data_IF_210533387596
#
_entry.id   IF_210533387596
#
_cell.length_a   1.000
_cell.length_b   1.000
_cell.length_c   1.000
_cell.angle_alpha   90.00
_cell.angle_beta   90.00
_cell.angle_gamma   90.00
#
_symmetry.space_group_name_H-M   'P 1'
#
loop_
_entity.id
_entity.type
_entity.pdbx_description
1 polymer ?
#
# COMPACT_ATOMS: atom_id res chain seq x y z
N UNK A 1 -36.60 -6.62 27.40
CA UNK A 1 -36.80 -7.19 26.05
C UNK A 1 -35.76 -6.73 24.66
N UNK A 2 -36.08 -7.85 23.79
CA UNK A 2 -35.48 -7.61 22.28
C UNK A 2 -35.89 -7.54 21.81
N UNK A 3 -35.34 -6.89 20.63
CA UNK A 3 -36.01 -6.07 19.54
C UNK A 3 -35.36 -7.22 18.07
N UNK A 4 -36.41 -7.92 17.14
CA UNK A 4 -35.88 -8.63 16.67
C UNK A 4 -36.02 -7.78 14.80
N UNK A 5 -34.76 -7.58 14.55
CA UNK A 5 -34.83 -7.20 13.00
C UNK A 5 -34.54 -8.62 12.03
N UNK A 6 -35.28 -8.85 10.98
CA UNK A 6 -34.93 -9.49 9.65
C UNK A 6 -34.53 -8.96 8.94
N UNK A 7 -33.46 -8.47 8.16
CA UNK A 7 -32.54 -8.29 6.86
C UNK A 7 -32.43 -8.91 5.49
N UNK A 8 -33.00 -8.88 4.65
CA UNK A 8 -32.93 -9.66 3.12
C UNK A 8 -31.45 -8.92 2.59
N UNK A 9 -31.08 -9.32 1.97
CA UNK A 9 -29.91 -8.87 1.04
C UNK A 9 -29.89 -8.71 -0.40
N UNK A 10 -29.51 -8.17 -1.61
CA UNK A 10 -29.09 -8.48 -2.56
C UNK A 10 -27.82 -9.58 -2.76
N UNK A 11 -27.94 -10.63 -3.66
CA UNK A 11 -27.38 -11.74 -3.74
C UNK A 11 -26.07 -10.68 -4.42
N UNK A 12 -24.70 -11.26 -3.77
CA UNK A 12 -23.69 -11.10 -4.39
C UNK A 12 -23.22 -11.86 -5.73
N UNK A 13 -22.59 -11.13 -6.82
CA UNK A 13 -22.47 -11.91 -7.96
C UNK A 13 -23.39 -11.87 -9.34
N UNK A 14 -24.46 -10.70 -9.13
CA UNK A 14 -25.38 -10.59 -10.10
C UNK A 14 -24.78 -10.21 -11.20
N UNK A 15 -25.24 -10.04 -12.83
CA UNK A 15 -24.14 -9.36 -13.76
C UNK A 15 -24.89 -8.00 -13.57
N UNK A 16 -24.88 -7.07 -12.78
CA UNK A 16 -24.91 -5.58 -12.93
C UNK A 16 -24.61 -5.50 -11.85
N UNK A 17 -24.05 -5.71 -10.65
CA UNK A 17 -23.09 -5.07 -10.04
C UNK A 17 -21.66 -5.09 -10.10
N UNK A 18 -20.97 -4.25 -9.29
CA UNK A 18 -19.47 -4.55 -9.33
C UNK A 18 -19.12 -5.21 -8.14
N UNK A 19 -17.68 -5.69 -7.77
CA UNK A 19 -17.29 -6.14 -6.55
C UNK A 19 -17.21 -5.28 -5.38
N UNK A 20 -17.28 -4.03 -5.78
CA UNK A 20 -17.62 -2.88 -4.35
C UNK A 20 -18.61 -3.37 -4.46
N UNK A 21 -19.69 -3.21 -4.74
CA UNK A 21 -21.14 -3.27 -4.27
C UNK A 21 -21.26 -4.57 -3.68
N UNK A 22 -20.82 -5.38 -4.50
CA UNK A 22 -21.41 -7.27 -3.77
C UNK A 22 -20.67 -7.18 -2.36
N UNK A 23 -19.06 -6.34 -1.89
CA UNK A 23 -18.57 -6.57 -0.97
C UNK A 23 -18.93 -5.19 0.19
N UNK A 24 -19.86 -4.20 -0.14
CA UNK A 24 -20.19 -3.24 0.37
C UNK A 24 -21.63 -3.93 1.12
N UNK A 25 -22.48 -4.69 0.09
CA UNK A 25 -23.91 -5.27 0.56
C UNK A 25 -23.52 -6.18 1.61
N UNK A 26 -22.27 -6.92 1.19
CA UNK A 26 -21.94 -8.09 2.36
C UNK A 26 -21.59 -7.52 3.67
N UNK A 27 -20.78 -6.77 3.62
CA UNK A 27 -19.99 -6.30 4.62
C UNK A 27 -21.43 -4.96 5.50
N UNK A 28 -21.71 -4.31 4.81
CA UNK A 28 -22.91 -3.92 5.54
C UNK A 28 -23.81 -4.43 6.62
N UNK A 29 -24.37 -5.95 6.03
CA UNK A 29 -25.16 -6.85 6.62
C UNK A 29 -24.80 -7.53 7.29
N UNK A 30 -23.55 -7.90 7.60
CA UNK A 30 -22.79 -8.47 8.47
C UNK A 30 -21.97 -7.49 9.78
N UNK A 31 -21.58 -6.27 9.41
CA UNK A 31 -21.60 -5.37 10.62
C UNK A 31 -22.47 -5.24 11.38
N UNK A 32 -23.91 -4.93 10.65
CA UNK A 32 -25.25 -4.96 11.46
C UNK A 32 -25.87 -5.85 12.42
N UNK A 33 -26.05 -7.15 11.20
CA UNK A 33 -26.01 -8.45 12.07
C UNK A 33 -25.94 -8.55 13.34
N UNK A 34 -26.41 -8.86 14.42
CA UNK A 34 -25.62 -10.09 15.21
C UNK A 34 -25.40 -11.87 14.85
N UNK A 35 -26.01 -11.98 13.83
CA UNK A 35 -26.20 -13.37 12.93
C UNK A 35 -26.22 -13.23 11.32
N UNK A 36 -25.29 -13.74 11.07
CA UNK A 36 -25.50 -13.52 10.01
C UNK A 36 -25.22 -15.09 9.27
N UNK A 37 -26.68 -15.02 7.96
CA UNK A 37 -26.43 -16.46 7.19
C UNK A 37 -26.02 -16.55 6.05
N UNK A 38 -24.63 -17.03 5.96
CA UNK A 38 -24.29 -17.49 4.91
C UNK A 38 -24.76 -18.39 3.85
N UNK A 39 -25.72 -18.14 3.26
CA UNK A 39 -26.25 -18.72 2.27
C UNK A 39 -25.55 -19.30 0.67
N UNK A 40 -25.15 -20.72 0.75
CA UNK A 40 -24.31 -21.08 -0.21
C UNK A 40 -25.19 -22.46 -0.94
N UNK A 41 -25.04 -22.46 -2.41
CA UNK A 41 -25.30 -23.72 -2.73
C UNK A 41 -24.16 -24.66 -3.05
N UNK A 42 -24.99 -25.87 -2.68
CA UNK A 42 -24.73 -27.08 -2.71
C UNK A 42 -23.13 -27.40 -2.09
N UNK A 43 -22.37 -26.90 -1.78
CA UNK A 43 -21.19 -27.45 -0.82
C UNK A 43 -20.30 -25.78 -0.48
N UNK A 44 -19.20 -26.05 0.20
CA UNK A 44 -18.43 -25.19 0.71
C UNK A 44 -17.34 -25.22 -0.07
N UNK A 45 -17.23 -24.24 -1.16
CA UNK A 45 -15.68 -24.33 -2.23
C UNK A 45 -14.70 -23.35 -1.19
N UNK A 46 -13.58 -23.20 -1.56
CA UNK A 46 -12.35 -22.38 -1.20
C UNK A 46 -13.05 -21.15 -1.66
N UNK A 47 -13.13 -20.44 -3.10
CA UNK A 47 -14.44 -19.34 -3.57
C UNK A 47 -14.66 -18.75 -2.33
N UNK A 48 -15.87 -19.58 -1.85
CA UNK A 48 -16.30 -18.87 -1.36
C UNK A 48 -15.99 -18.46 0.32
N UNK A 49 -15.22 -19.27 0.87
CA UNK A 49 -14.10 -18.92 1.88
C UNK A 49 -13.12 -17.60 1.72
N UNK A 50 -12.91 -17.24 0.78
CA UNK A 50 -11.87 -16.07 0.07
C UNK A 50 -12.69 -15.05 -0.35
N UNK A 51 -13.88 -15.29 -0.62
CA UNK A 51 -14.90 -13.90 -0.84
C UNK A 51 -15.30 -13.70 0.64
N UNK A 52 -15.81 -14.96 1.82
CA UNK A 52 -15.72 -14.20 3.23
C UNK A 52 -14.55 -13.51 3.75
N UNK A 53 -13.59 -13.84 3.78
CA UNK A 53 -12.64 -13.35 4.23
C UNK A 53 -12.46 -11.78 3.70
N UNK A 54 -12.87 -11.71 1.86
CA UNK A 54 -12.98 -10.27 1.85
C UNK A 54 -13.85 -9.39 2.25
N UNK A 55 -14.90 -9.96 2.46
CA UNK A 55 -16.12 -8.92 2.92
C UNK A 55 -15.69 -8.71 3.80
N UNK A 56 -15.46 -9.66 5.07
CA UNK A 56 -15.18 -9.29 6.26
C UNK A 56 -13.86 -8.28 6.26
N UNK A 57 -12.94 -8.58 6.01
CA UNK A 57 -11.70 -7.71 6.22
C UNK A 57 -12.18 -6.23 5.67
N UNK A 58 -13.19 -6.14 4.91
CA UNK A 58 -13.47 -5.17 4.06
C UNK A 58 -14.63 -4.08 5.05
N UNK A 59 -15.55 -5.15 6.03
CA UNK A 59 -16.15 -4.88 6.81
C UNK A 59 -14.89 -4.49 8.24
N UNK A 60 -14.21 -4.83 8.78
CA UNK A 60 -13.17 -4.62 9.79
C UNK A 60 -12.87 -3.38 9.60
N UNK A 61 -11.91 -3.10 7.95
CA UNK A 61 -11.70 -1.80 7.87
C UNK A 61 -12.62 -0.27 8.33
N UNK A 62 -14.03 -0.62 7.99
CA UNK A 62 -14.73 0.26 8.32
C UNK A 62 -15.16 0.39 9.46
N UNK A 63 -14.66 -0.53 10.58
CA UNK A 63 -15.06 -0.57 12.04
C UNK A 63 -13.57 0.05 12.66
N UNK A 64 -14.13 0.81 14.11
CA UNK A 64 -12.92 1.15 15.60
C UNK A 64 -11.92 -0.67 15.48
N UNK A 65 -11.05 -0.27 15.70
CA UNK A 65 -9.72 -0.97 16.45
C UNK A 65 -10.67 -1.63 17.58
N UNK A 66 -10.78 -3.05 17.89
CA UNK A 66 -11.25 -3.73 19.15
C UNK A 66 -9.93 -4.66 18.65
N UNK A 67 -10.02 -5.29 20.53
CA UNK A 67 -9.25 -6.68 20.72
C UNK A 67 -10.28 -8.07 20.59
N UNK A 68 -11.71 -7.24 20.76
CA UNK A 68 -12.63 -8.42 20.72
C UNK A 68 -12.90 -8.80 18.84
N UNK A 69 -13.46 -10.27 18.98
CA UNK A 69 -14.00 -10.33 17.51
C UNK A 69 -14.83 -9.37 17.10
N UNK A 70 -14.67 -9.04 15.82
CA UNK A 70 -15.40 -8.01 15.27
C UNK A 70 -16.88 -8.31 15.39
N UNK A 71 -17.57 -9.89 14.48
CA UNK A 71 -18.94 -10.70 14.85
C UNK A 71 -19.05 -11.53 15.45
N UNK A 72 -20.27 -11.70 16.10
CA UNK A 72 -20.91 -12.67 16.88
C UNK A 72 -21.16 -14.05 16.32
N UNK A 73 -22.15 -14.09 15.00
CA UNK A 73 -22.87 -15.63 14.99
C UNK A 73 -22.60 -16.00 13.84
N UNK A 74 -22.03 -16.53 12.76
CA UNK A 74 -21.85 -16.90 11.32
C UNK A 74 -22.61 -18.26 11.25
N UNK A 75 -23.26 -18.41 10.19
CA UNK A 75 -24.48 -19.69 9.48
C UNK A 75 -24.02 -19.87 8.33
N UNK A 76 -23.37 -21.04 8.41
CA UNK A 76 -23.24 -21.56 6.68
C UNK A 76 -24.38 -22.58 6.28
N UNK A 77 -25.73 -22.17 5.61
CA UNK A 77 -26.45 -22.74 5.17
C UNK A 77 -26.18 -23.36 4.00
N UNK A 78 -25.93 -24.57 3.83
CA UNK A 78 -25.32 -24.73 2.39
C UNK A 78 -26.87 -25.85 2.23
N UNK A 79 -27.78 -25.02 0.48
CA UNK A 79 -28.34 -25.59 -0.04
C UNK A 79 -28.34 -26.70 -0.58
N UNK A 80 -29.31 -27.30 -1.01
CA UNK A 80 -29.14 -28.70 -2.31
C UNK A 80 -27.87 -29.54 -1.69
N UNK A 81 -28.01 -29.69 0.16
CA UNK A 81 -26.82 -30.52 0.16
C UNK A 81 -27.33 -32.12 -0.71
N UNK A 82 -26.31 -32.37 -1.30
CA UNK A 82 -26.63 -33.59 -2.33
C UNK A 82 -26.14 -34.88 -1.70
N UNK A 83 -25.05 -35.19 -0.25
CA UNK A 83 -24.28 -35.93 0.22
C UNK A 83 -24.68 -36.39 1.62
N UNK A 84 -26.21 -36.74 1.92
CA UNK A 84 -26.67 -36.90 3.03
C UNK A 84 -26.19 -38.67 3.75
N UNK A 85 -25.52 -39.05 3.12
CA UNK A 85 -24.52 -40.31 3.59
C UNK A 85 -23.37 -40.25 4.22
N UNK A 86 -22.60 -38.91 3.80
CA UNK A 86 -21.32 -38.69 4.34
C UNK A 86 -21.54 -37.99 5.47
N UNK A 87 -22.45 -36.86 5.39
CA UNK A 87 -22.62 -35.87 6.34
C UNK A 87 -24.52 -35.33 6.31
N UNK A 88 -25.17 -36.13 7.13
CA UNK A 88 -26.48 -35.82 7.02
C UNK A 88 -27.13 -34.46 7.24
N UNK A 89 -28.16 -34.23 7.02
CA UNK A 89 -28.87 -33.05 6.93
C UNK A 89 -29.40 -32.54 8.25
N UNK A 90 -29.48 -31.32 8.42
CA UNK A 90 -29.30 -30.35 9.68
C UNK A 90 -27.95 -29.92 10.36
N UNK A 91 -28.27 -29.30 11.62
CA UNK A 91 -26.82 -28.67 11.78
C UNK A 91 -25.75 -29.71 12.48
N UNK A 92 -26.00 -31.02 13.30
CA UNK A 92 -25.07 -32.11 13.63
C UNK A 92 -24.31 -32.11 11.86
N UNK A 93 -24.78 -32.66 11.11
CA UNK A 93 -23.69 -33.48 10.19
C UNK A 93 -23.36 -31.83 9.76
N UNK A 94 -23.57 -30.90 9.48
CA UNK A 94 -23.46 -29.49 9.15
C UNK A 94 -21.88 -29.17 9.95
N UNK A 95 -22.08 -29.33 11.29
CA UNK A 95 -20.97 -28.92 11.85
C UNK A 95 -19.80 -29.80 12.30
N UNK A 96 -20.01 -31.33 11.58
CA UNK A 96 -19.21 -32.28 11.17
C UNK A 96 -18.12 -32.05 10.05
N UNK A 97 -19.11 -31.29 8.81
CA UNK A 97 -18.41 -30.89 8.02
C UNK A 97 -18.05 -29.39 7.83
N UNK A 98 -18.10 -28.76 8.63
CA UNK A 98 -17.45 -27.71 8.10
C UNK A 98 -16.27 -27.62 9.37
N UNK A 99 -16.08 -28.45 10.59
CA UNK A 99 -15.12 -28.58 11.34
C UNK A 99 -14.13 -29.09 10.01
N UNK A 100 -14.32 -30.03 9.68
CA UNK A 100 -13.48 -30.75 8.62
C UNK A 100 -12.97 -29.94 7.34
N UNK A 101 -13.82 -28.63 6.99
CA UNK A 101 -13.82 -27.53 6.02
C UNK A 101 -12.70 -26.21 6.41
N UNK A 102 -12.86 -26.46 7.47
CA UNK A 102 -12.28 -25.04 8.24
C UNK A 102 -11.20 -25.49 9.34
N UNK A 103 -10.55 -27.05 9.32
CA UNK A 103 -9.68 -27.03 10.03
C UNK A 103 -8.14 -27.30 9.58
N UNK A 104 -7.25 -26.47 10.66
CA UNK A 104 -5.95 -25.92 10.34
C UNK A 104 -5.12 -27.09 10.75
N UNK A 105 -4.29 -27.11 9.75
CA UNK A 105 -3.78 -28.26 9.63
C UNK A 105 -1.91 -27.70 9.47
N UNK A 106 -1.15 -27.87 9.74
CA UNK A 106 0.18 -27.22 9.27
C UNK A 106 0.68 -28.12 8.17
N UNK A 107 0.29 -29.10 7.87
CA UNK A 107 0.58 -29.53 6.53
C UNK A 107 -0.21 -28.71 5.37
N UNK A 108 -0.95 -27.70 5.64
CA UNK A 108 -1.96 -27.31 4.24
C UNK A 108 -0.97 -25.95 4.18
N UNK A 109 -1.37 -25.79 2.71
CA UNK A 109 -0.54 -24.57 2.50
C UNK A 109 -0.94 -23.17 3.22
N UNK A 110 -0.01 -22.28 2.86
CA UNK A 110 -0.30 -21.05 4.23
C UNK A 110 -1.36 -20.30 3.89
N UNK A 111 -1.57 -20.17 2.09
CA UNK A 111 -2.89 -19.69 1.83
C UNK A 111 -4.12 -19.78 2.54
N UNK A 112 -3.95 -21.03 2.25
CA UNK A 112 -5.20 -22.20 3.14
C UNK A 112 -5.91 -22.28 4.48
N UNK A 113 -4.37 -21.94 5.23
CA UNK A 113 -4.29 -21.61 6.68
C UNK A 113 -5.03 -20.31 7.15
N UNK A 114 -4.01 -19.05 6.76
CA UNK A 114 -4.70 -17.69 6.53
C UNK A 114 -6.14 -17.55 6.35
N UNK A 115 -6.41 -17.98 5.38
CA UNK A 115 -8.36 -17.95 5.02
C UNK A 115 -8.91 -18.64 6.60
N UNK A 116 -8.88 -19.79 6.59
CA UNK A 116 -9.28 -20.50 7.84
C UNK A 116 -9.19 -19.70 9.08
N UNK A 117 -7.67 -19.15 9.45
CA UNK A 117 -7.66 -18.03 10.65
C UNK A 117 -8.20 -16.86 10.48
N UNK A 118 -8.57 -16.48 9.51
CA UNK A 118 -9.01 -14.62 9.82
C UNK A 118 -10.43 -15.49 9.61
N UNK A 119 -11.29 -16.37 8.98
CA UNK A 119 -12.80 -16.91 9.43
C UNK A 119 -13.03 -16.83 11.08
N UNK A 120 -12.01 -17.66 11.80
CA UNK A 120 -11.73 -17.61 13.16
C UNK A 120 -11.85 -16.86 13.85
N UNK A 121 -11.02 -15.64 13.29
CA UNK A 121 -10.75 -14.82 14.60
C UNK A 121 -12.00 -13.46 14.06
N UNK A 122 -12.30 -13.52 12.78
CA UNK A 122 -14.00 -12.52 12.60
C UNK A 122 -15.11 -12.34 13.49
N UNK A 123 -15.51 -14.36 13.60
CA UNK A 123 -16.37 -14.44 14.83
C UNK A 123 -16.35 -15.48 15.86
N UNK A 124 -17.46 -14.69 16.52
CA UNK A 124 -17.48 -15.71 18.32
C UNK A 124 -18.13 -16.74 18.12
N UNK A 125 -18.81 -17.43 16.98
CA UNK A 125 -19.64 -18.52 16.76
C UNK A 125 -19.60 -18.83 15.35
N UNK A 126 -19.36 -20.02 15.25
CA UNK A 126 -19.23 -20.37 13.56
C UNK A 126 -19.93 -21.75 13.52
N UNK A 127 -21.61 -21.48 12.98
CA UNK A 127 -22.32 -23.04 12.85
C UNK A 127 -22.41 -22.76 11.54
N UNK A 128 -23.01 -24.61 10.95
CA UNK A 128 -23.17 -24.85 9.42
C UNK A 128 -24.62 -25.77 9.93
N UNK A 129 -25.55 -25.46 9.07
CA UNK A 129 -26.51 -26.24 8.71
C UNK A 129 -26.78 -27.15 7.14
N UNK A 130 -26.53 -27.73 7.05
CA UNK A 130 -26.96 -28.68 5.52
C UNK A 130 -28.41 -28.50 5.20
N UNK A 131 -29.07 -28.34 4.29
CA UNK A 131 -30.37 -28.17 3.71
C UNK A 131 -30.69 -29.48 2.45
N UNK A 132 -31.11 -30.55 2.61
CA UNK A 132 -31.72 -30.77 1.08
C UNK A 132 -32.21 -29.98 -0.14
N UNK A 133 -32.14 -30.54 -1.03
CA UNK A 133 -32.84 -29.83 -2.03
C UNK A 133 -34.00 -29.73 -2.19
N UNK A 134 -34.96 -28.78 -1.91
CA UNK A 134 -36.49 -28.30 -2.13
C UNK A 134 -37.20 -29.02 -3.27
N UNK A 135 -37.06 -29.93 -3.98
CA UNK A 135 -37.40 -30.53 -5.50
C UNK A 135 -37.65 -29.96 -6.49
N UNK A 136 -37.65 -30.96 -7.48
CA UNK A 136 -37.36 -30.01 -9.19
C UNK A 136 -38.80 -29.27 -9.66
N UNK A 137 -39.91 -29.70 -8.79
CA UNK A 137 -40.98 -28.84 -8.90
C UNK A 137 -40.94 -27.17 -7.98
N UNK A 138 -40.06 -26.93 -7.22
CA UNK A 138 -39.54 -25.90 -6.80
C UNK A 138 -38.58 -24.96 -7.50
N UNK A 139 -37.50 -26.02 -8.06
CA UNK A 139 -36.31 -24.72 -8.79
C UNK A 139 -36.45 -25.07 -10.65
N UNK A 140 -37.63 -25.46 -10.91
CA UNK A 140 -37.58 -24.84 -12.27
C UNK A 140 -38.98 -24.78 -12.81
N UNK A 141 -39.98 -24.76 -11.92
CA UNK A 141 -41.39 -24.56 -12.60
C UNK A 141 -41.75 -23.00 -12.29
N UNK A 142 -41.56 -21.96 -12.96
CA UNK A 142 -41.91 -20.77 -13.16
C UNK A 142 -43.44 -19.94 -12.19
N UNK A 143 -43.85 -21.12 -12.36
CA UNK A 143 -45.95 -21.10 -11.67
C UNK A 143 -45.42 -21.92 -10.52
N UNK A 144 -44.15 -22.10 -9.66
CA UNK A 144 -44.63 -22.28 -8.36
C UNK A 144 -44.58 -21.00 -7.24
N UNK A 145 -45.69 -21.47 -6.65
CA UNK A 145 -46.47 -20.07 -5.51
C UNK A 145 -45.94 -20.25 -4.52
N UNK A 146 -44.71 -21.14 -3.92
CA UNK A 146 -44.55 -21.35 -2.69
C UNK A 146 -45.17 -22.29 -1.38
N UNK A 147 -46.58 -22.90 -2.28
CA UNK A 147 -47.70 -24.13 -1.79
C UNK A 147 -46.38 -25.29 -1.26
N UNK A 148 -46.38 -25.64 0.20
CA UNK A 148 -46.08 -26.81 0.68
C UNK A 148 -46.07 -28.06 0.44
N UNK A 149 -47.36 -28.31 -0.54
CA UNK A 149 -47.25 -29.34 -1.04
C UNK A 149 -46.66 -29.74 -2.46
N UNK A 150 -46.25 -28.81 -2.81
CA UNK A 150 -45.05 -28.94 -3.96
C UNK A 150 -43.72 -29.23 -3.71
N UNK A 151 -43.35 -28.60 -2.51
CA UNK A 151 -41.87 -28.91 -2.00
C UNK A 151 -41.74 -30.30 -0.97
N UNK A 152 -40.53 -30.54 -1.40
CA UNK A 152 -39.88 -32.16 -0.90
C UNK A 152 -40.63 -32.18 0.46
N UNK A 153 -40.76 -33.50 1.32
CA UNK A 153 -41.56 -33.96 2.69
C UNK A 153 -39.65 -33.44 3.23
N UNK A 154 -38.90 -33.85 2.72
CA UNK A 154 -37.39 -33.88 3.67
C UNK A 154 -37.04 -32.78 3.80
N UNK A 155 -37.00 -31.44 3.18
CA UNK A 155 -36.92 -30.15 2.76
C UNK A 155 -37.84 -29.50 4.22
N UNK A 156 -39.06 -29.88 4.02
CA UNK A 156 -40.07 -29.21 4.66
C UNK A 156 -39.57 -29.55 6.16
N UNK A 157 -38.87 -31.18 6.24
CA UNK A 157 -38.74 -31.27 7.68
C UNK A 157 -37.59 -30.46 8.37
N UNK A 158 -36.60 -30.51 6.88
CA UNK A 158 -35.09 -30.04 7.96
C UNK A 158 -35.44 -28.43 8.43
N UNK A 159 -36.54 -27.78 7.65
CA UNK A 159 -36.73 -26.52 7.49
C UNK A 159 -37.57 -25.92 8.89
N UNK A 160 -38.23 -27.08 9.41
CA UNK A 160 -39.56 -27.32 11.17
C UNK A 160 -38.16 -27.30 12.10
N UNK A 161 -36.68 -27.84 11.35
CA UNK A 161 -35.63 -28.01 12.69
C UNK A 161 -34.94 -26.46 12.45
N UNK A 162 -34.65 -25.70 11.30
CA UNK A 162 -33.68 -24.90 10.83
C UNK A 162 -34.29 -23.46 11.52
N UNK A 163 -35.41 -22.57 11.35
CA UNK A 163 -36.34 -21.93 11.14
C UNK A 163 -36.04 -21.62 12.69
N UNK A 164 -36.63 -22.35 14.23
CA UNK A 164 -36.82 -22.57 15.35
C UNK A 164 -35.17 -22.57 15.41
N UNK A 165 -33.82 -23.03 15.39
CA UNK A 165 -32.89 -23.13 15.94
C UNK A 165 -32.40 -21.89 15.34
N UNK A 166 -32.76 -21.20 14.85
CA UNK A 166 -32.18 -19.54 14.09
C UNK A 166 -33.04 -18.46 14.85
N UNK A 167 -34.16 -18.78 15.23
CA UNK A 167 -35.20 -17.64 15.82
C UNK A 167 -35.63 -17.96 17.14
N UNK A 168 -35.43 -19.36 17.61
CA UNK A 168 -35.82 -19.25 19.28
C UNK A 168 -35.25 -18.80 19.61
N UNK A 169 -36.09 -18.08 21.19
CA UNK A 169 -35.74 -16.78 21.97
C UNK A 169 -34.65 -16.99 22.67
N UNK A 170 -34.36 -18.31 22.94
CA UNK A 170 -32.70 -18.80 23.65
C UNK A 170 -31.89 -18.19 22.56
N UNK A 171 -31.87 -18.57 21.38
CA UNK A 171 -30.82 -18.49 20.02
C UNK A 171 -30.44 -16.82 19.90
N UNK A 172 -31.48 -15.99 20.16
CA UNK A 172 -31.43 -14.77 19.58
C UNK A 172 -30.31 -14.08 20.59
N UNK A 173 -28.62 -13.90 19.48
CA UNK A 173 -27.92 -13.06 20.36
C UNK A 173 -28.40 -11.67 19.75
N UNK A 174 -27.94 -10.75 20.88
CA UNK A 174 -28.94 -9.30 20.95
C UNK A 174 -27.24 -8.84 20.31
N UNK A 175 -27.24 -8.21 19.50
CA UNK A 175 -25.89 -7.00 18.84
C UNK A 175 -25.33 -6.47 19.71
N UNK A 176 -23.74 -6.58 19.22
CA UNK A 176 -23.13 -6.27 20.61
C UNK A 176 -21.98 -5.63 19.42
N UNK A 177 -21.29 -4.40 19.27
CA UNK A 177 -20.47 -3.82 18.87
C UNK A 177 -19.66 -3.11 20.21
N UNK A 178 -18.07 -3.32 19.78
CA UNK A 178 -17.19 -2.75 20.86
C UNK A 178 -17.36 -3.70 22.20
N UNK A 179 -18.02 -4.66 22.42
CA UNK A 179 -18.55 -5.45 23.63
C UNK A 179 -19.73 -4.64 24.14
N UNK A 180 -20.20 -3.95 23.61
CA UNK A 180 -21.77 -2.56 24.46
C UNK A 180 -23.01 -3.38 23.21
N UNK A 181 -23.80 -3.53 24.41
CA UNK A 181 -25.37 -3.85 23.40
C UNK A 181 -25.82 -3.35 22.84
N UNK A 182 -26.19 -2.85 21.92
CA UNK A 182 -27.17 -2.23 20.94
C UNK A 182 -28.08 -1.99 20.66
N UNK A 183 -28.88 -1.15 20.90
CA UNK A 183 -30.28 -0.77 20.88
C UNK A 183 -30.31 -0.14 19.59
N UNK A 184 -31.89 -0.47 18.93
CA UNK A 184 -32.43 -0.10 18.06
C UNK A 184 -32.24 0.94 17.60
N UNK A 185 -32.07 2.36 18.40
CA UNK A 185 -31.73 3.59 17.95
C UNK A 185 -30.27 3.38 17.85
N UNK A 186 -29.32 3.03 18.67
CA UNK A 186 -28.07 2.93 18.26
C UNK A 186 -27.71 2.32 16.69
N UNK A 187 -28.30 1.24 16.52
CA UNK A 187 -28.05 0.61 15.02
C UNK A 187 -28.33 1.55 14.42
N UNK A 188 -29.28 1.85 14.23
CA UNK A 188 -29.49 3.08 13.17
C UNK A 188 -28.67 4.25 12.93
N UNK A 189 -28.12 4.47 14.23
CA UNK A 189 -26.71 5.61 14.08
C UNK A 189 -25.30 5.25 13.62
N UNK A 190 -25.21 3.86 13.92
CA UNK A 190 -24.30 3.40 13.39
C UNK A 190 -24.26 2.64 11.88
N UNK A 191 -25.39 2.36 11.13
CA UNK A 191 -25.92 2.42 9.79
C UNK A 191 -25.69 3.25 9.19
N UNK A 192 -26.19 4.55 9.53
CA UNK A 192 -25.74 5.93 8.99
C UNK A 192 -24.45 5.93 9.07
N UNK A 193 -23.19 5.82 9.96
CA UNK A 193 -22.34 6.00 10.04
C UNK A 193 -21.10 5.19 8.77
N UNK A 194 -21.25 3.76 9.12
CA UNK A 194 -20.75 2.75 7.90
C UNK A 194 -20.85 3.23 6.83
N UNK A 195 -22.23 3.33 6.12
CA UNK A 195 -22.41 3.80 4.82
C UNK A 195 -21.93 5.24 4.16
N UNK A 196 -21.95 6.19 5.33
CA UNK A 196 -20.72 7.31 5.17
C UNK A 196 -19.30 7.16 4.52
N UNK A 197 -18.97 6.09 5.62
CA UNK A 197 -17.91 5.49 5.23
C UNK A 197 -17.41 4.97 4.05
N UNK A 198 -18.59 4.29 3.71
CA UNK A 198 -18.35 3.60 2.16
C UNK A 198 -18.71 4.18 1.37
N UNK A 199 -19.17 4.76 1.12
CA UNK A 199 -19.30 6.54 0.37
C UNK A 199 -18.92 7.33 0.12
N UNK A 200 -17.64 7.43 0.86
CA UNK A 200 -16.44 7.73 0.94
C UNK A 200 -15.33 6.82 -0.15
N UNK A 201 -14.01 7.59 -0.35
CA UNK A 201 -12.73 6.98 -1.33
C UNK A 201 -11.82 6.70 -0.35
N UNK A 202 -12.17 6.49 1.45
CA UNK A 202 -11.04 6.55 1.89
C UNK A 202 -11.08 4.91 2.68
N UNK A 203 -11.70 4.33 1.84
CA UNK A 203 -11.28 2.76 2.18
C UNK A 203 -11.25 2.22 0.69
N UNK A 204 -10.28 0.87 0.90
CA UNK A 204 -9.52 0.24 -0.31
C UNK A 204 -10.12 -0.06 -1.19
N UNK A 205 -10.82 -0.02 -3.03
CA UNK A 205 -11.29 -0.54 -3.32
C UNK A 205 -11.13 -2.02 -3.22
N UNK A 206 -12.52 -2.82 -3.33
CA UNK A 206 -11.70 -4.23 -3.33
C UNK A 206 -12.05 -4.43 -4.78
N UNK A 207 -10.92 -4.82 -5.26
CA UNK A 207 -10.61 -5.40 -6.69
C UNK A 207 -10.72 -6.64 -7.59
N UNK A 208 -10.69 -7.33 -8.51
CA UNK A 208 -10.71 -8.65 -8.72
C UNK A 208 -9.07 -9.13 -8.59
N UNK A 209 -8.91 -10.51 -8.19
CA UNK A 209 -7.69 -11.11 -8.18
C UNK A 209 -6.79 -10.62 -9.30
N UNK A 210 -6.93 -10.56 -10.43
CA UNK A 210 -6.47 -10.33 -11.92
C UNK A 210 -6.04 -8.98 -11.46
N UNK A 211 -6.69 -8.27 -11.28
CA UNK A 211 -6.76 -6.65 -11.18
C UNK A 211 -5.64 -6.20 -10.06
N UNK A 212 -5.78 -6.91 -8.75
CA UNK A 212 -4.70 -6.42 -7.88
C UNK A 212 -3.49 -6.94 -7.68
N UNK A 213 -3.13 -8.18 -8.71
CA UNK A 213 -2.11 -8.60 -8.61
C UNK A 213 -1.08 -8.12 -10.39
N UNK A 214 -2.19 -7.31 -10.62
CA UNK A 214 -1.65 -6.55 -12.21
C UNK A 214 -1.20 -5.63 -11.40
N UNK A 215 -2.05 -4.45 -10.62
CA UNK A 215 -1.17 -3.41 -9.60
C UNK A 215 0.01 -3.84 -8.82
N UNK A 216 0.32 -4.78 -8.13
CA UNK A 216 1.09 -5.11 -7.36
C UNK A 216 2.67 -5.54 -7.98
N UNK A 217 1.95 -6.01 -9.29
CA UNK A 217 3.34 -6.65 -10.23
C UNK A 217 4.17 -4.92 -10.62
N UNK A 218 2.94 -4.20 -11.18
CA UNK A 218 3.48 -3.03 -11.68
C UNK A 218 3.86 -1.90 -10.61
N UNK A 219 3.53 -1.90 -8.95
CA UNK A 219 3.79 -1.44 -8.36
C UNK A 219 5.45 -1.61 -8.03
N UNK A 220 5.52 -3.16 -7.83
CA UNK A 220 6.80 -3.69 -7.55
C UNK A 220 7.99 -3.34 -8.86
N UNK A 221 7.46 -3.30 -9.90
CA UNK A 221 8.52 -3.19 -11.06
C UNK A 221 8.50 -1.81 -10.88
N UNK A 222 8.22 -0.48 -10.90
CA UNK A 222 8.11 1.13 -10.80
C UNK A 222 8.78 1.09 -9.47
N UNK A 223 9.14 0.44 -8.43
CA UNK A 223 10.13 0.48 -7.18
C UNK A 223 11.67 0.55 -7.57
N UNK A 224 11.60 -1.05 -8.28
CA UNK A 224 12.50 -1.46 -8.80
C UNK A 224 13.09 -1.03 -9.66
N UNK A 225 12.41 -0.20 -10.78
CA UNK A 225 13.04 0.59 -11.79
C UNK A 225 13.59 2.24 -11.12
N UNK A 226 13.06 2.81 -10.30
CA UNK A 226 13.15 3.63 -9.95
C UNK A 226 14.52 3.80 -8.49
N UNK A 227 14.50 2.95 -7.73
CA UNK A 227 15.89 2.07 -7.04
C UNK A 227 17.00 1.49 -8.08
N UNK A 228 17.22 1.16 -9.18
CA UNK A 228 18.03 1.27 -10.15
C UNK A 228 18.45 2.39 -10.95
N UNK A 229 17.81 3.18 -10.36
CA UNK A 229 17.77 4.49 -11.42
C UNK A 229 18.59 5.21 -10.27
N UNK A 230 17.85 5.65 -8.92
CA UNK A 230 18.44 6.38 -8.01
C UNK A 230 19.83 5.89 -7.84
N UNK A 231 20.02 4.51 -7.56
CA UNK A 231 21.53 3.79 -7.37
C UNK A 231 22.72 4.29 -8.14
N UNK A 232 22.09 3.97 -9.21
CA UNK A 232 23.07 4.33 -10.66
C UNK A 232 23.45 6.07 -10.67
N UNK A 233 22.36 7.09 -10.53
CA UNK A 233 22.61 8.04 -10.43
C UNK A 233 23.36 8.62 -8.95
N UNK A 234 23.32 8.38 -7.66
CA UNK A 234 23.98 8.13 -6.64
C UNK A 234 25.90 7.56 -7.39
N UNK A 235 25.90 7.20 -7.99
CA UNK A 235 27.00 6.10 -8.20
C UNK A 235 27.85 7.82 -9.51
N UNK A 236 26.97 8.01 -9.72
CA UNK A 236 27.28 9.11 -10.93
C UNK A 236 27.45 10.90 -10.01
N UNK A 237 26.31 11.07 -9.69
CA UNK A 237 26.26 12.60 -9.20
C UNK A 237 26.31 12.64 -7.39
N UNK A 238 26.39 11.41 -7.05
CA UNK A 238 25.84 11.40 -5.43
C UNK A 238 27.31 12.07 -4.58
N UNK A 239 27.28 12.46 -3.45
CA UNK A 239 27.98 13.69 -2.65
C UNK A 239 29.18 13.42 -2.53
N UNK A 240 29.70 12.08 -2.92
CA UNK A 240 31.21 11.99 -2.61
C UNK A 240 31.63 12.24 -4.07
N UNK A 241 30.81 12.27 -4.81
CA UNK A 241 31.60 12.57 -6.40
C UNK A 241 31.54 13.92 -6.83
N UNK A 242 32.84 13.95 -7.76
CA UNK A 242 33.14 15.50 -7.89
C UNK A 242 31.76 16.01 -8.99
N UNK A 243 31.57 17.48 -8.94
CA UNK A 243 31.39 17.82 -10.32
C UNK A 243 31.29 17.52 -11.47
N UNK A 244 29.38 17.47 -12.24
CA UNK A 244 29.43 16.85 -13.66
C UNK A 244 29.51 18.32 -14.17
N UNK A 245 29.97 17.90 -15.93
CA UNK A 245 29.06 19.49 -16.35
C UNK A 245 27.71 18.80 -16.86
N UNK A 246 27.07 20.14 -16.59
CA UNK A 246 25.57 19.65 -16.86
C UNK A 246 25.17 18.79 -18.49
N UNK A 247 26.03 18.81 -19.28
CA UNK A 247 25.82 18.79 -20.78
C UNK A 247 26.30 17.10 -20.38
N UNK A 248 27.39 16.66 -19.41
CA UNK A 248 27.26 14.99 -19.21
C UNK A 248 26.10 14.82 -18.76
N UNK A 249 25.90 15.50 -17.07
CA UNK A 249 25.13 14.65 -16.24
C UNK A 249 24.21 14.52 -17.17
N UNK A 250 23.24 15.04 -18.22
CA UNK A 250 22.24 15.07 -18.78
C UNK A 250 22.41 13.79 -19.72
N UNK A 251 23.49 13.02 -20.38
CA UNK A 251 23.85 12.17 -21.13
C UNK A 251 23.28 11.27 -19.79
N UNK A 252 24.34 10.44 -19.15
CA UNK A 252 24.54 9.89 -18.28
C UNK A 252 22.74 9.44 -17.47
N UNK A 253 22.17 10.75 -17.38
CA UNK A 253 20.25 10.70 -16.95
C UNK A 253 19.70 9.72 -18.27
N UNK A 254 20.19 10.19 -19.39
CA UNK A 254 19.28 9.77 -20.37
C UNK A 254 20.02 8.11 -20.53
N UNK A 255 21.05 7.93 -20.35
CA UNK A 255 21.50 6.21 -20.58
C UNK A 255 20.66 5.43 -19.42
N UNK A 256 21.17 5.99 -18.46
CA UNK A 256 20.42 5.68 -17.20
C UNK A 256 19.06 5.45 -16.93
N UNK A 257 18.27 6.26 -17.24
CA UNK A 257 16.80 6.16 -17.65
C UNK A 257 15.91 5.50 -18.48
N UNK A 258 16.73 5.55 -19.67
CA UNK A 258 16.33 3.72 -20.26
C UNK A 258 16.66 2.69 -19.97
N UNK A 259 18.07 2.26 -19.46
CA UNK A 259 17.89 1.08 -18.32
C UNK A 259 16.64 0.89 -17.44
N UNK A 260 16.62 2.31 -16.87
CA UNK A 260 15.32 1.43 -15.70
C UNK A 260 14.05 1.42 -16.27
N UNK A 261 14.07 1.76 -17.38
CA UNK A 261 12.45 2.17 -18.65
C UNK A 261 12.83 0.34 -18.48
N UNK A 262 13.59 0.29 -19.50
CA UNK A 262 14.13 -1.36 -19.90
C UNK A 262 13.76 -2.26 -18.86
N UNK A 263 14.00 -2.48 -17.67
CA UNK A 263 13.91 -3.18 -16.49
C UNK A 263 12.23 -3.22 -16.46
N UNK A 264 11.79 -2.11 -16.30
CA UNK A 264 10.39 -2.29 -16.19
C UNK A 264 9.94 -3.20 -17.02
N UNK A 265 10.00 -2.54 -18.64
CA UNK A 265 9.69 -3.06 -19.66
C UNK A 265 9.92 -4.88 -19.32
N UNK A 266 11.02 -5.07 -19.38
CA UNK A 266 11.26 -6.72 -19.26
C UNK A 266 10.42 -7.74 -18.11
N UNK A 267 10.06 -6.69 -16.77
CA UNK A 267 9.56 -7.40 -16.11
C UNK A 267 7.95 -8.00 -16.05
N UNK A 268 7.67 -9.39 -16.14
CA UNK A 268 7.01 -10.16 -16.54
C UNK A 268 5.72 -9.76 -15.41
N UNK A 269 4.54 -9.19 -16.44
CA UNK A 269 3.56 -8.59 -15.04
C UNK A 269 2.09 -9.09 -15.78
N UNK A 270 1.42 -9.27 -14.26
CA UNK A 270 0.08 -9.93 -14.95
C UNK A 270 -0.74 -8.33 -15.79
N UNK A 271 -2.09 -8.73 -16.40
CA UNK A 271 -3.13 -7.51 -16.76
C UNK A 271 -2.69 -6.53 -18.09
N UNK A 272 -1.66 -7.30 -18.73
CA UNK A 272 -0.89 -6.95 -19.90
C UNK A 272 -0.23 -5.16 -20.41
N UNK A 273 0.26 -5.20 -21.59
CA UNK A 273 1.11 -3.35 -22.11
C UNK A 273 0.10 -2.64 -21.37
N UNK A 274 -1.04 -2.63 -21.93
CA UNK A 274 -2.36 -1.34 -22.05
C UNK A 274 -2.29 -1.08 -19.90
N UNK A 275 -2.31 -2.01 -19.44
CA UNK A 275 -2.42 -2.01 -18.04
C UNK A 275 -1.62 -1.46 -17.17
N UNK A 276 -0.23 -1.64 -17.76
CA UNK A 276 1.57 -1.42 -17.42
C UNK A 276 1.65 0.06 -18.05
N UNK A 277 1.14 0.66 -19.13
CA UNK A 277 1.46 1.86 -19.96
C UNK A 277 0.91 3.27 -18.77
N UNK A 278 0.34 3.15 -17.80
CA UNK A 278 0.12 3.99 -16.60
C UNK A 278 1.02 4.15 -15.76
N UNK A 279 1.62 3.14 -15.30
CA UNK A 279 2.43 2.95 -14.42
C UNK A 279 3.88 3.29 -15.39
N UNK A 280 3.97 3.06 -16.35
CA UNK A 280 5.24 3.16 -17.48
C UNK A 280 5.37 4.93 -17.42
N UNK A 281 4.44 5.64 -17.22
CA UNK A 281 3.88 6.75 -17.40
C UNK A 281 4.55 7.41 -15.75
N UNK A 282 3.71 7.25 -14.96
CA UNK A 282 4.31 7.11 -13.51
C UNK A 282 5.79 7.15 -13.66
N UNK A 283 6.41 6.43 -13.61
CA UNK A 283 7.61 6.01 -13.36
C UNK A 283 8.46 6.71 -13.97
N UNK A 284 8.45 6.99 -15.76
CA UNK A 284 8.80 8.39 -15.71
C UNK A 284 9.01 9.93 -15.61
N UNK A 285 7.64 10.03 -15.34
CA UNK A 285 7.54 11.53 -14.33
C UNK A 285 8.30 11.41 -12.89
N UNK A 286 8.44 10.60 -12.44
CA UNK A 286 8.97 10.31 -10.76
C UNK A 286 10.55 10.21 -11.28
N UNK A 287 11.09 9.45 -12.43
CA UNK A 287 12.19 9.73 -12.80
C UNK A 287 12.65 11.48 -13.01
N UNK A 288 11.82 12.02 -13.86
CA UNK A 288 12.45 13.16 -14.42
C UNK A 288 12.37 14.09 -13.04
N UNK A 289 11.43 13.76 -12.01
CA UNK A 289 11.29 14.45 -10.79
C UNK A 289 12.53 14.28 -9.93
N UNK A 290 13.21 13.31 -9.69
CA UNK A 290 14.82 13.06 -8.88
C UNK A 290 15.33 13.46 -10.12
N UNK A 291 15.08 13.75 -10.97
CA UNK A 291 16.61 14.36 -11.69
C UNK A 291 16.84 15.58 -11.45
N UNK A 292 15.71 16.31 -11.75
CA UNK A 292 15.65 18.14 -11.03
C UNK A 292 16.18 18.16 -9.69
N UNK A 293 16.56 17.01 -8.79
CA UNK A 293 16.87 17.09 -7.67
C UNK A 293 18.67 16.70 -7.71
N UNK A 294 18.82 16.23 -8.16
CA UNK A 294 20.31 15.85 -8.60
C UNK A 294 20.82 16.52 -9.50
N UNK A 295 19.86 17.89 -10.68
CA UNK A 295 20.76 18.91 -10.89
C UNK A 295 21.21 19.74 -9.47
N UNK A 296 20.23 20.26 -9.30
CA UNK A 296 20.72 21.34 -8.07
C UNK A 296 21.40 20.51 -6.94
N UNK A 297 21.78 18.98 -6.84
CA UNK A 297 22.60 18.62 -5.53
C UNK A 297 23.98 18.95 -6.60
N UNK A 298 24.16 18.25 -7.82
CA UNK A 298 25.37 18.84 -8.65
C UNK A 298 25.61 20.14 -8.50
N UNK A 299 25.13 21.26 -8.88
CA UNK A 299 25.05 22.74 -8.97
C UNK A 299 25.55 22.95 -7.75
N UNK A 300 25.39 22.61 -6.33
CA UNK A 300 25.77 22.87 -5.27
C UNK A 300 27.29 22.65 -5.39
N UNK A 301 27.80 21.50 -5.48
CA UNK A 301 29.05 21.34 -5.45
C UNK A 301 30.02 22.33 -5.78
N UNK A 302 29.78 22.75 -7.46
CA UNK A 302 30.33 23.57 -8.11
C UNK A 302 30.71 25.34 -7.24
N UNK A 303 29.30 25.47 -6.54
CA UNK A 303 29.30 26.82 -6.03
C UNK A 303 30.35 26.96 -4.37
N UNK A 304 30.28 25.34 -3.63
CA UNK A 304 31.19 25.34 -2.67
C UNK A 304 32.78 25.53 -3.43
N UNK A 305 33.16 24.78 -4.79
CA UNK A 305 34.50 24.77 -5.14
C UNK A 305 34.98 26.03 -5.61
N UNK A 306 34.08 26.63 -5.87
CA UNK A 306 33.99 28.06 -6.54
C UNK A 306 34.39 29.30 -5.15
N UNK A 307 33.57 29.10 -3.82
CA UNK A 307 33.69 29.29 -2.79
C UNK A 307 35.17 29.65 -1.95
N UNK A 308 35.84 28.33 -2.90
CA UNK A 308 37.06 27.93 -1.62
C UNK A 308 38.43 28.66 -2.01
N UNK A 309 38.53 29.20 -3.02
CA UNK A 309 39.70 29.93 -3.78
C UNK A 309 39.37 31.39 -3.34
N UNK A 310 38.24 32.01 -3.23
CA UNK A 310 38.58 33.29 -2.59
C UNK A 310 38.68 33.11 -1.42
N UNK A 311 38.15 32.01 -0.34
CA UNK A 311 38.29 32.51 0.93
C UNK A 311 39.70 31.89 1.33
N UNK A 312 40.55 31.27 0.64
CA UNK A 312 41.76 30.82 1.12
C UNK A 312 42.79 32.02 0.78
N UNK A 313 42.41 32.64 -0.28
CA UNK A 313 43.38 34.02 -0.76
C UNK A 313 43.25 35.01 0.35
N UNK A 314 41.70 35.27 0.96
CA UNK A 314 41.41 36.13 2.32
C UNK A 314 41.82 35.80 3.39
N UNK A 315 41.91 34.63 3.22
CA UNK A 315 42.98 34.46 4.99
C UNK A 315 44.11 34.71 4.79
N UNK A 316 45.06 34.23 3.71
CA UNK A 316 46.06 34.21 3.26
C UNK A 316 46.93 36.16 3.22
N UNK A 317 45.76 36.55 2.86
CA UNK A 317 45.60 38.30 2.96
C UNK A 317 45.46 38.58 4.87
N UNK A 318 44.88 38.57 5.06
CA UNK A 318 44.59 38.90 6.77
C UNK A 318 45.42 38.55 7.47
N UNK A 319 46.26 37.03 7.33
CA UNK A 319 47.16 36.25 8.21
C UNK A 319 48.38 37.72 7.61
N UNK A 320 48.82 37.62 6.62
CA UNK A 320 50.26 38.82 6.48
C UNK A 320 50.09 39.93 6.97
N UNK A 321 48.96 40.61 6.53
CA UNK A 321 48.36 42.13 7.49
C UNK A 321 48.71 42.00 8.50
N UNK A 322 48.44 40.98 9.27
CA UNK A 322 48.50 41.27 10.92
C UNK A 322 50.11 41.09 11.05
N UNK A 323 50.39 39.86 10.58
CA UNK A 323 52.28 39.42 10.43
C UNK A 323 53.01 40.68 10.00
N UNK A 324 52.90 41.61 9.38
CA UNK A 324 53.40 42.81 8.64
C UNK A 324 53.18 44.17 9.84
N UNK A 325 52.13 43.79 10.14
CA UNK A 325 51.73 45.03 11.19
C UNK A 325 52.54 44.92 12.88
N UNK A 326 52.67 43.47 13.31
CA UNK A 326 53.38 43.29 14.43
C UNK A 326 54.73 43.03 14.38
N UNK A 327 55.28 42.89 13.29
CA UNK A 327 56.85 42.61 12.78
C UNK A 327 57.50 43.65 12.47
N UNK A 328 56.37 45.25 12.22
CA UNK A 328 56.27 46.29 11.77
C UNK A 328 56.63 47.37 12.92
N UNK A 329 56.02 46.70 13.90
CA UNK A 329 55.68 47.09 15.55
C UNK A 329 56.99 47.20 16.32
N UNK A 330 57.53 45.36 16.20
CA UNK A 330 58.46 45.48 17.17
C UNK A 330 60.09 45.88 15.98
N UNK A 331 59.81 46.49 15.12
CA UNK A 331 60.70 47.32 14.47
C UNK A 331 61.86 46.49 13.42
N UNK A 332 61.14 45.23 13.19
CA UNK A 332 62.03 44.18 12.12
C UNK A 332 61.54 44.42 11.04
N UNK A 333 61.86 45.57 10.29
CA UNK A 333 61.35 46.23 8.77
C UNK A 333 61.17 45.58 7.75
N UNK A 334 63.09 44.42 7.75
CA UNK A 334 62.73 43.14 6.71
C UNK A 334 61.90 42.64 6.12
N UNK A 335 60.88 41.96 7.82
CA UNK A 335 60.21 40.75 7.81
C UNK A 335 58.89 41.36 7.32
N UNK A 336 58.62 42.47 7.92
CA UNK A 336 57.39 43.43 7.46
C UNK A 336 57.48 43.73 6.23
N UNK A 337 58.56 43.82 5.49
CA UNK A 337 58.55 44.45 3.82
C UNK A 337 58.22 42.93 3.18
N UNK A 338 58.52 41.65 3.37
CA UNK A 338 58.40 40.45 2.73
C UNK A 338 56.79 40.67 2.94
N UNK A 339 56.55 40.22 4.02
CA UNK A 339 55.17 40.14 4.58
C UNK A 339 54.26 40.63 3.77
N UNK A 340 54.20 41.88 3.52
CA UNK A 340 53.90 43.34 2.60
C UNK A 340 53.84 42.96 0.83
N UNK A 341 54.85 41.97 0.23
CA UNK A 341 55.49 42.01 -0.87
C UNK A 341 54.27 40.91 -1.09
N UNK A 342 53.99 40.01 -0.28
CA UNK A 342 53.49 38.27 -0.43
C UNK A 342 51.93 39.14 -0.35
N UNK A 343 51.86 39.97 0.56
CA UNK A 343 50.24 40.68 0.55
C UNK A 343 49.90 41.48 -0.83
N UNK A 344 50.60 41.99 -1.66
CA UNK A 344 50.34 42.52 -2.30
C UNK A 344 50.20 41.48 -3.49
N UNK A 345 51.15 40.50 -3.52
CA UNK A 345 50.86 39.52 -4.57
C UNK A 345 49.81 38.40 -4.30
N UNK A 346 49.26 38.30 -3.49
CA UNK A 346 48.25 38.02 -3.32
C UNK A 346 47.10 38.20 -3.66
N UNK A 347 46.69 39.71 -3.15
CA UNK A 347 45.61 40.65 -3.74
C UNK A 347 45.59 41.14 -5.04
N UNK A 348 46.77 40.55 -6.11
CA UNK A 348 47.05 40.41 -7.58
C UNK A 348 45.94 39.01 -8.05
N UNK A 349 46.60 37.96 -7.51
CA UNK A 349 46.15 36.98 -7.18
C UNK A 349 44.59 36.99 -7.39
N UNK A 350 44.03 37.52 -6.68
CA UNK A 350 42.52 37.65 -5.85
C UNK A 350 42.03 38.30 -6.96
N UNK A 351 42.29 39.57 -7.42
CA UNK A 351 41.55 40.45 -8.68
C UNK A 351 41.88 39.57 -10.04
N UNK A 352 43.31 38.58 -9.93
CA UNK A 352 42.74 37.84 -11.28
C UNK A 352 41.95 36.86 -11.80
N UNK A 353 42.06 36.21 -10.60
CA UNK A 353 40.70 34.91 -10.09
C UNK A 353 39.34 35.29 -10.59
N UNK A 354 39.37 36.79 -9.62
CA UNK A 354 37.67 37.36 -9.80
C UNK A 354 37.51 38.05 -11.56
N UNK A 355 38.63 38.50 -11.97
CA UNK A 355 38.63 38.90 -13.14
C UNK A 355 38.00 37.59 -14.11
N UNK A 356 39.25 36.90 -14.08
CA UNK A 356 38.96 35.21 -15.19
C UNK A 356 37.78 34.91 -14.57
N UNK A 357 36.80 34.64 -13.41
CA UNK A 357 35.69 34.34 -13.07
C UNK A 357 34.78 34.86 -13.83
N UNK A 358 34.52 36.35 -13.78
CA UNK A 358 33.87 37.26 -14.96
C UNK A 358 33.81 37.51 -15.96
N UNK A 359 34.99 37.53 -16.70
CA UNK A 359 35.04 37.18 -17.94
C UNK A 359 35.19 36.25 -18.78
N UNK A 360 35.55 34.69 -18.22
CA UNK A 360 36.00 33.51 -18.78
C UNK A 360 36.93 33.50 -19.49
N UNK A 361 37.52 34.18 -19.92
CA UNK A 361 38.86 33.81 -20.70
C UNK A 361 40.04 33.71 -19.50
N UNK A 362 41.14 32.51 -20.32
CA UNK A 362 42.09 32.21 -19.56
C UNK A 362 41.54 31.40 -18.70
N UNK A 363 40.80 30.40 -18.81
CA UNK A 363 40.54 29.33 -17.84
C UNK A 363 41.83 28.32 -17.15
N UNK A 364 42.27 27.89 -18.08
CA UNK A 364 43.93 27.63 -17.12
C UNK A 364 44.64 28.26 -16.51
N UNK A 365 44.68 29.09 -16.37
CA UNK A 365 44.88 30.04 -15.36
C UNK A 365 44.79 30.16 -14.14
N UNK A 366 42.77 30.50 -14.46
CA UNK A 366 42.22 30.04 -12.80
C UNK A 366 42.45 28.80 -12.61
N UNK A 367 42.65 27.66 -13.23
CA UNK A 367 42.73 26.45 -12.97
C UNK A 367 43.55 26.60 -12.05
N UNK A 368 45.00 26.41 -12.28
CA UNK A 368 46.24 27.07 -11.34
C UNK A 368 46.32 27.41 -10.12
N UNK A 369 45.41 28.54 -10.11
CA UNK A 369 45.02 29.57 -9.04
C UNK A 369 44.28 28.57 -8.01
N UNK A 370 43.27 27.86 -8.41
CA UNK A 370 42.64 27.25 -7.61
C UNK A 370 42.91 25.71 -7.43
N UNK A 371 44.22 25.23 -8.22
CA UNK A 371 45.32 23.99 -7.53
C UNK A 371 45.90 24.80 -6.20
N UNK A 372 46.58 25.46 -6.25
CA UNK A 372 48.04 26.11 -5.84
C UNK A 372 46.78 26.88 -4.33
N UNK A 373 45.98 27.12 -4.00
CA UNK A 373 44.94 27.63 -3.48
C UNK A 373 44.43 26.35 -2.56
N UNK A 374 44.42 25.24 -3.72
CA UNK A 374 43.58 23.69 -2.71
C UNK A 374 45.05 23.66 -1.57
N UNK A 375 46.07 23.26 -2.20
CA UNK A 375 47.42 22.90 -1.95
C UNK A 375 47.63 23.80 -0.34
N UNK A 376 47.43 25.01 -0.66
CA UNK A 376 47.63 26.12 0.97
C UNK A 376 46.45 25.51 1.97
N UNK A 377 45.23 25.22 1.41
CA UNK A 377 44.05 25.39 2.35
C UNK A 377 44.17 23.55 3.22
N UNK A 378 45.22 22.31 2.36
CA UNK A 378 45.17 21.43 3.30
C UNK A 378 46.69 21.03 3.94
N UNK A 379 46.79 21.87 4.09
CA UNK A 379 48.17 22.52 4.89
C UNK A 379 47.94 23.13 5.91
#
# INVERSE_FOLDING_TARGET
QVAVLLMDTQGTFDSQSTLRDSATVFALSTMISSMQVYNISQNVQEDDLQHLQLFTEYGRLAMEETFLKPFQSLIFLVRDWSFPYEFPYGQEGGMKFLEKRLKISENQHEELQNVRKHIHSCFTNINCFLMPHPGLKVATNPHFDGRIKEIDGEFINNLKVLVPWILSPRNIDVKEINGSNITCRGLLEYFKAYIKIYQGEELPHPKSMLQATAEANNLAAVAAAKDLYNKKMEEVCGGDRPFLAPSELQNRHGAIREEALQLFRGVKKMGGEEFSRRYLQQLEGEIDEVFVQYIKHNDSKNIFHAARTPATLFVVIFVMYVAAGITGFVGVDIIASLCNMILGLALITLCTWAYIRYSGEYRELGAVIDQVAGALWDQ
#
